data_IF_590121295556
#
_entry.id   IF_590121295556
#
_cell.length_a   1.000
_cell.length_b   1.000
_cell.length_c   1.000
_cell.angle_alpha   90.00
_cell.angle_beta   90.00
_cell.angle_gamma   90.00
#
_symmetry.space_group_name_H-M   'P 1'
#
loop_
_entity.id
_entity.type
_entity.pdbx_description
1 polymer ?
#
# COMPACT_ATOMS: atom_id res chain seq x y z
N UNK A 1 -13.67 8.96 11.39
CA UNK A 1 -12.26 9.01 12.65
C UNK A 1 -11.92 10.48 12.66
N UNK A 2 -12.17 10.70 14.15
CA UNK A 2 -11.56 12.29 14.12
C UNK A 2 -9.71 12.49 13.90
N UNK A 3 -9.10 12.69 13.33
CA UNK A 3 -7.84 12.80 12.75
C UNK A 3 -7.06 13.67 14.04
N UNK A 4 -7.64 15.09 14.58
CA UNK A 4 -7.19 16.03 15.35
C UNK A 4 -7.41 15.22 16.39
N UNK A 5 -8.30 14.60 16.97
CA UNK A 5 -8.37 14.20 18.44
C UNK A 5 -7.36 13.10 18.54
N UNK A 6 -7.09 12.18 17.24
CA UNK A 6 -5.90 11.23 17.54
C UNK A 6 -4.31 11.65 17.08
N UNK A 7 -4.32 12.93 16.88
CA UNK A 7 -2.75 13.70 16.54
C UNK A 7 -2.73 14.98 17.63
N UNK A 8 -3.33 15.04 18.38
CA UNK A 8 -3.31 16.19 19.90
C UNK A 8 -2.79 15.37 20.75
N UNK A 9 -1.56 15.97 21.23
CA UNK A 9 -1.50 15.38 22.16
C UNK A 9 -0.61 14.02 22.27
N UNK A 10 -0.49 13.01 21.30
CA UNK A 10 0.37 12.29 20.48
C UNK A 10 1.75 13.11 20.53
N UNK A 11 2.84 12.01 20.09
CA UNK A 11 4.23 12.45 19.85
C UNK A 11 4.05 12.95 18.16
N UNK A 12 2.68 12.61 17.55
CA UNK A 12 2.52 13.11 15.98
C UNK A 12 2.64 14.70 15.56
N UNK A 13 2.21 15.06 17.16
CA UNK A 13 1.78 16.83 17.18
C UNK A 13 2.33 17.54 16.32
N UNK A 14 3.89 17.49 16.94
CA UNK A 14 4.82 18.17 15.86
C UNK A 14 5.44 17.52 14.88
N UNK A 15 5.15 16.95 14.34
CA UNK A 15 5.61 16.32 13.28
C UNK A 15 4.96 16.67 11.68
N UNK A 16 3.58 17.65 11.31
CA UNK A 16 2.89 18.05 10.90
C UNK A 16 3.60 19.09 10.56
N UNK A 17 3.90 19.37 9.20
CA UNK A 17 4.34 20.78 8.45
C UNK A 17 3.20 21.91 9.09
N UNK A 18 4.10 23.30 9.55
CA UNK A 18 3.02 24.41 9.40
C UNK A 18 1.78 24.49 8.35
N UNK A 19 0.89 24.85 8.88
CA UNK A 19 -0.09 25.79 7.80
C UNK A 19 -1.50 23.89 7.54
N UNK A 20 -0.92 23.01 8.03
CA UNK A 20 -1.89 22.15 7.95
C UNK A 20 -3.16 22.16 8.59
N UNK A 21 -4.54 22.57 7.82
CA UNK A 21 -5.70 22.46 8.95
C UNK A 21 -5.98 20.92 9.18
N UNK A 22 -6.01 20.62 10.37
CA UNK A 22 -6.95 19.46 10.74
C UNK A 22 -8.48 19.19 10.31
N UNK A 23 -9.16 20.44 10.75
CA UNK A 23 -10.33 20.54 10.60
C UNK A 23 -10.87 20.44 9.10
N UNK A 24 -10.25 20.78 8.58
CA UNK A 24 -10.79 20.54 6.92
C UNK A 24 -9.99 18.92 6.50
N UNK A 25 -8.69 18.51 7.24
CA UNK A 25 -8.91 17.26 6.90
C UNK A 25 -9.58 16.42 7.32
N UNK A 26 -10.31 16.27 8.53
CA UNK A 26 -11.45 15.44 8.98
C UNK A 26 -12.60 15.85 8.63
N UNK A 27 -12.71 17.15 8.43
CA UNK A 27 -14.53 16.90 7.28
C UNK A 27 -14.11 16.72 5.66
N UNK A 28 -12.89 16.62 5.36
CA UNK A 28 -13.15 15.18 4.24
C UNK A 28 -12.72 14.30 4.06
N UNK A 29 -12.51 13.76 5.21
CA UNK A 29 -12.23 12.24 5.82
C UNK A 29 -13.78 11.81 6.36
N UNK A 30 -14.79 12.52 6.65
CA UNK A 30 -15.53 12.48 7.28
C UNK A 30 -16.44 11.95 6.10
N UNK A 31 -16.39 12.44 4.82
CA UNK A 31 -16.93 11.90 3.35
C UNK A 31 -16.72 10.56 2.47
N UNK A 32 -15.60 10.02 3.20
CA UNK A 32 -15.07 9.98 2.62
C UNK A 32 -15.06 8.28 1.71
N UNK A 33 -16.02 7.04 2.27
CA UNK A 33 -16.10 5.75 1.81
C UNK A 33 -16.73 5.58 0.51
N UNK A 34 -17.89 6.29 0.67
CA UNK A 34 -18.56 5.99 -0.89
C UNK A 34 -18.14 7.20 -1.81
N UNK A 35 -17.42 8.19 -2.03
CA UNK A 35 -16.85 9.04 -2.66
C UNK A 35 -15.50 8.82 -3.14
N UNK A 36 -14.60 8.06 -2.06
CA UNK A 36 -13.28 7.34 -2.61
C UNK A 36 -13.37 6.38 -3.85
N UNK A 37 -14.53 5.78 -3.77
CA UNK A 37 -14.85 4.66 -5.18
C UNK A 37 -15.79 5.40 -5.99
N UNK A 38 -15.95 6.83 -6.13
CA UNK A 38 -16.48 7.36 -7.49
C UNK A 38 -15.68 8.20 -8.26
N UNK A 39 -15.25 7.72 -9.56
CA UNK A 39 -14.03 8.05 -10.45
C UNK A 39 -13.87 9.70 -10.35
N UNK A 40 -13.48 10.49 -9.74
CA UNK A 40 -13.43 11.80 -9.93
C UNK A 40 -12.75 12.36 -11.59
N UNK A 41 -13.15 13.61 -12.00
CA UNK A 41 -13.25 13.97 -13.85
C UNK A 41 -11.40 14.45 -13.60
N UNK A 42 -10.68 14.76 -11.95
CA UNK A 42 -9.19 15.37 -12.60
C UNK A 42 -8.08 13.75 -12.17
N UNK A 43 -9.07 12.45 -12.13
CA UNK A 43 -7.98 11.46 -11.66
C UNK A 43 -7.66 11.18 -13.02
N UNK A 44 -6.54 10.25 -13.25
CA UNK A 44 -5.48 9.71 -14.57
C UNK A 44 -6.42 8.86 -15.17
N UNK A 45 -6.62 8.93 -16.35
CA UNK A 45 -7.31 8.29 -16.97
C UNK A 45 -7.20 6.61 -16.90
N UNK A 46 -5.80 6.19 -17.21
CA UNK A 46 -5.36 4.70 -16.52
C UNK A 46 -5.36 4.34 -14.81
N UNK A 47 -5.89 5.84 -13.99
CA UNK A 47 -6.07 5.36 -12.58
C UNK A 47 -6.96 4.28 -12.57
N UNK A 48 -7.57 3.28 -11.76
CA UNK A 48 -8.24 1.97 -11.82
C UNK A 48 -7.84 1.89 -10.29
N UNK A 49 -8.97 2.51 -9.32
CA UNK A 49 -8.69 1.55 -7.99
C UNK A 49 -9.59 0.38 -8.08
N UNK A 50 -8.68 -0.40 -7.30
CA UNK A 50 -9.29 -1.60 -6.94
C UNK A 50 -9.61 -2.42 -5.72
N UNK A 51 -11.31 -2.14 -5.24
CA UNK A 51 -11.92 -2.61 -4.39
C UNK A 51 -12.10 -3.50 -3.66
N UNK A 52 -11.57 -3.97 -2.44
CA UNK A 52 -11.59 -5.48 -1.94
C UNK A 52 -13.01 -5.42 -0.73
N UNK A 53 -13.36 -6.58 -0.61
CA UNK A 53 -14.15 -6.74 0.32
C UNK A 53 -14.42 -6.65 1.86
N UNK A 54 -12.59 -7.10 2.01
CA UNK A 54 -12.08 -7.22 3.26
C UNK A 54 -10.72 -6.94 3.43
N UNK A 55 -9.88 -7.61 4.43
CA UNK A 55 -8.76 -7.15 4.17
C UNK A 55 -7.82 -8.96 4.10
N UNK A 56 -8.82 -9.66 3.83
CA UNK A 56 -8.10 -11.11 3.12
C UNK A 56 -8.00 -10.95 1.47
N UNK A 57 -8.89 -10.68 1.05
CA UNK A 57 -9.12 -10.44 -0.26
C UNK A 57 -8.04 -9.32 -0.72
N UNK A 58 -7.58 -8.11 0.07
CA UNK A 58 -6.62 -7.56 -0.21
C UNK A 58 -5.21 -8.22 -0.34
N UNK A 59 -4.94 -8.96 0.75
CA UNK A 59 -3.82 -9.56 0.81
C UNK A 59 -3.97 -11.01 -0.56
N UNK A 60 -4.77 -11.11 -0.91
CA UNK A 60 -4.59 -12.43 -2.02
C UNK A 60 -4.25 -11.26 -3.25
N UNK A 61 -5.14 -10.33 -3.39
CA UNK A 61 -4.84 -9.84 -4.62
C UNK A 61 -3.56 -9.09 -4.83
N UNK A 62 -2.84 -8.57 -3.60
CA UNK A 62 -1.55 -7.70 -3.65
C UNK A 62 -0.83 -9.06 -3.42
N UNK A 63 -0.86 -10.46 -3.17
CA UNK A 63 0.30 -10.94 -3.12
C UNK A 63 0.55 -11.72 -4.67
N UNK A 64 -1.04 -12.03 -5.37
CA UNK A 64 -1.15 -12.23 -6.45
C UNK A 64 0.04 -11.00 -7.67
N UNK A 65 -0.54 -9.95 -7.27
CA UNK A 65 0.35 -8.71 -8.19
C UNK A 65 1.66 -8.60 -8.09
N UNK A 66 2.03 -8.86 -6.85
CA UNK A 66 3.36 -9.13 -6.79
C UNK A 66 4.13 -10.33 -7.37
N UNK A 67 3.83 -11.44 -7.05
CA UNK A 67 4.17 -13.00 -7.79
C UNK A 67 3.83 -12.34 -9.02
N UNK A 68 2.83 -12.05 -9.74
CA UNK A 68 2.56 -12.03 -11.51
C UNK A 68 3.10 -10.94 -11.29
N UNK A 69 3.84 -9.80 -10.94
CA UNK A 69 5.04 -8.99 -11.91
C UNK A 69 6.86 -9.54 -11.75
N UNK A 70 6.57 -10.61 -10.55
CA UNK A 70 7.96 -11.10 -10.53
C UNK A 70 8.03 -12.32 -12.07
N UNK A 71 6.69 -12.91 -12.39
CA UNK A 71 6.76 -13.61 -13.06
C UNK A 71 6.99 -13.36 -14.45
N UNK A 72 6.30 -12.17 -14.59
CA UNK A 72 6.53 -10.87 -16.12
C UNK A 72 7.68 -10.79 -16.29
N UNK A 73 8.48 -10.23 -15.14
CA UNK A 73 9.97 -10.10 -15.52
C UNK A 73 11.08 -10.94 -15.80
N UNK A 74 10.70 -12.61 -15.19
CA UNK A 74 10.89 -13.56 -15.42
C UNK A 74 11.21 -13.85 -17.11
N UNK A 75 9.73 -13.71 -17.71
CA UNK A 75 9.59 -14.06 -18.89
C UNK A 75 9.87 -13.28 -19.60
N UNK A 76 10.34 -12.01 -19.54
CA UNK A 76 11.21 -10.79 -20.07
C UNK A 76 12.52 -10.81 -20.16
N UNK A 77 13.12 -11.52 -19.26
CA UNK A 77 14.41 -11.38 -18.66
C UNK A 77 14.99 -10.13 -18.12
N UNK A 78 13.81 -9.25 -17.64
CA UNK A 78 14.66 -8.21 -17.05
C UNK A 78 14.90 -7.87 -15.69
N UNK A 79 15.62 -7.63 -15.08
CA UNK A 79 15.69 -7.13 -13.27
C UNK A 79 14.42 -6.48 -13.14
N UNK A 80 13.81 -6.83 -11.78
CA UNK A 80 13.00 -5.92 -11.31
C UNK A 80 13.24 -5.16 -9.75
N UNK A 81 13.12 -4.53 -9.40
CA UNK A 81 13.14 -3.60 -8.32
C UNK A 81 11.83 -3.58 -7.87
N UNK A 82 11.51 -3.29 -6.46
CA UNK A 82 10.07 -3.55 -5.66
C UNK A 82 10.88 -2.18 -4.10
N UNK A 83 9.94 -1.43 -4.23
CA UNK A 83 9.43 -0.86 -2.85
C UNK A 83 8.19 -1.41 -1.78
N UNK A 84 8.47 -2.20 -1.23
CA UNK A 84 7.62 -2.94 -0.12
C UNK A 84 7.53 -2.12 1.01
N UNK A 85 5.98 -1.98 1.68
CA UNK A 85 6.03 -1.84 2.45
C UNK A 85 5.94 -2.76 4.03
N UNK A 86 6.01 -2.52 5.04
CA UNK A 86 6.03 -3.20 6.06
C UNK A 86 5.13 -3.66 7.30
N UNK A 87 4.13 -2.30 7.16
CA UNK A 87 3.07 -2.69 8.10
C UNK A 87 2.33 -3.89 7.39
N UNK A 88 1.52 -3.92 6.23
CA UNK A 88 0.79 -5.04 5.66
C UNK A 88 1.28 -6.05 5.23
N UNK A 89 1.67 -7.13 6.51
CA UNK A 89 2.24 -8.56 6.05
C UNK A 89 1.58 -9.78 5.66
N UNK A 90 0.23 -9.23 5.53
CA UNK A 90 -0.54 -10.59 4.87
C UNK A 90 -0.21 -10.93 3.23
N UNK A 91 -0.52 -10.13 2.49
CA UNK A 91 0.05 -10.63 0.95
C UNK A 91 1.16 -10.50 1.09
N UNK A 92 2.21 -10.65 1.63
CA UNK A 92 3.68 -11.61 1.37
C UNK A 92 3.44 -13.16 1.17
N UNK A 93 2.84 -13.63 2.91
CA UNK A 93 2.32 -15.38 2.69
C UNK A 93 2.13 -15.38 0.91
N UNK A 94 0.86 -14.63 0.55
CA UNK A 94 0.03 -14.94 -0.93
C UNK A 94 1.07 -14.74 -1.72
N UNK A 95 1.97 -13.94 -1.93
CA UNK A 95 3.16 -13.66 -3.19
C UNK A 95 4.10 -14.86 -2.66
N UNK A 96 4.37 -15.48 -2.25
CA UNK A 96 5.20 -16.81 -1.41
C UNK A 96 4.70 -18.03 -2.24
N UNK A 97 3.80 -17.80 -1.65
CA UNK A 97 2.48 -19.20 -2.05
C UNK A 97 2.73 -19.67 -3.84
N UNK A 98 1.56 -18.15 -4.22
CA UNK A 98 1.72 -17.55 -6.10
C UNK A 98 3.31 -18.54 -6.66
N UNK A 99 4.40 -18.03 -6.35
CA UNK A 99 5.59 -18.13 -6.43
C UNK A 99 6.42 -19.61 -6.51
N UNK A 100 5.52 -20.21 -5.32
CA UNK A 100 5.95 -21.42 -5.26
C UNK A 100 5.25 -22.51 -6.21
N UNK A 101 3.89 -22.06 -6.57
CA UNK A 101 2.79 -22.86 -6.88
C UNK A 101 3.40 -22.78 -8.62
N UNK A 102 3.61 -21.48 -9.38
CA UNK A 102 4.39 -21.67 -10.42
C UNK A 102 5.46 -21.63 -10.23
N UNK A 103 6.40 -22.07 -9.57
CA UNK A 103 7.80 -22.34 -9.58
C UNK A 103 8.92 -21.22 -10.62
N UNK A 104 8.29 -19.75 -9.71
CA UNK A 104 9.14 -18.83 -10.33
C UNK A 104 10.19 -18.70 -9.61
N UNK A 105 11.61 -17.97 -9.89
CA UNK A 105 12.83 -17.31 -9.04
C UNK A 105 12.89 -16.45 -8.81
N UNK A 106 13.14 -15.95 -8.05
CA UNK A 106 13.52 -14.40 -7.49
C UNK A 106 14.69 -14.19 -7.86
N UNK A 107 15.77 -14.50 -8.54
CA UNK A 107 17.27 -14.04 -8.83
C UNK A 107 17.30 -12.77 -9.46
N UNK A 108 16.67 -12.50 -9.81
CA UNK A 108 16.25 -11.45 -10.72
C UNK A 108 15.67 -9.75 -10.07
N UNK A 109 15.17 -10.34 -8.59
CA UNK A 109 14.52 -9.10 -7.79
C UNK A 109 15.06 -8.74 -6.82
N UNK A 110 14.93 -7.46 -6.61
CA UNK A 110 15.87 -6.73 -5.48
C UNK A 110 14.75 -6.30 -4.80
N UNK A 111 14.38 -6.15 -3.57
CA UNK A 111 13.40 -5.57 -2.56
C UNK A 111 14.06 -4.85 -1.73
N UNK A 112 13.56 -3.53 -1.33
CA UNK A 112 13.70 -2.54 -0.45
C UNK A 112 12.35 -2.02 0.23
N UNK A 113 12.58 -2.34 1.98
CA UNK A 113 11.81 -1.82 2.41
C UNK A 113 11.70 0.11 2.61
N UNK A 114 9.94 0.22 1.87
CA UNK A 114 9.49 1.90 2.60
C UNK A 114 9.78 2.35 3.31
N UNK A 115 9.70 1.25 4.54
CA UNK A 115 10.16 1.98 5.86
C UNK A 115 10.28 1.05 6.96
N UNK A 116 11.00 0.73 7.90
CA UNK A 116 11.26 -0.07 8.78
C UNK A 116 10.42 -0.08 10.43
N UNK A 117 10.41 -0.72 11.58
CA UNK A 117 10.16 0.03 12.65
C UNK A 117 11.58 0.14 13.26
N UNK A 118 11.56 0.79 14.28
CA UNK A 118 12.66 1.33 15.34
C UNK A 118 11.89 1.62 16.63
N UNK A 119 12.98 0.74 17.18
CA UNK A 119 12.83 0.89 19.30
C UNK A 119 13.03 1.88 19.27
N UNK A 120 13.83 2.75 18.95
CA UNK A 120 13.85 4.50 19.15
C UNK A 120 15.78 4.93 19.61
N UNK A 121 16.11 3.63 19.37
CA UNK A 121 17.86 3.48 19.39
C UNK A 121 18.41 4.16 18.51
#
# INVERSE_FOLDING_TARGET
MDFNSTVKGSLLEGFYPEGWDFEKIDACCAHAPEAATERQSFWNKDFMPVQCGDVAEFDVKMGHEIANEIRKANAEKRKLAFILPVGPMGMYRWAVYFLKEWNESCENVWCFNMDEWSDGD
#
